data_IF_984674614222
#
_entry.id   IF_984674614222
#
_cell.length_a   1.000
_cell.length_b   1.000
_cell.length_c   1.000
_cell.angle_alpha   90.00
_cell.angle_beta   90.00
_cell.angle_gamma   90.00
#
_symmetry.space_group_name_H-M   'P 1'
#
loop_
_entity.id
_entity.type
_entity.pdbx_description
1 polymer ?
#
# COMPACT_ATOMS: atom_id res chain seq x y z
N UNK A 1 -3.19 -3.55 21.02
CA UNK A 1 -2.41 -2.98 20.24
C UNK A 1 -2.69 -2.29 19.18
N UNK A 2 -3.33 -1.30 18.86
CA UNK A 2 -4.04 -0.26 17.59
C UNK A 2 -3.08 -0.29 16.45
N UNK A 3 -2.90 -0.80 15.93
CA UNK A 3 -2.09 -0.56 14.29
C UNK A 3 -2.39 0.49 13.71
N UNK A 4 -1.04 1.55 12.95
CA UNK A 4 -1.73 2.64 12.42
C UNK A 4 -1.53 2.26 11.13
N UNK A 5 -2.39 2.68 10.46
CA UNK A 5 -2.50 2.42 9.32
C UNK A 5 -2.27 3.31 8.55
N UNK A 6 -1.64 3.13 7.32
CA UNK A 6 -0.88 4.13 6.46
C UNK A 6 -1.33 3.62 5.10
N UNK A 7 -1.53 5.00 4.33
CA UNK A 7 -2.21 4.70 2.84
C UNK A 7 -1.49 6.11 2.23
N UNK A 8 -0.90 5.02 0.59
CA UNK A 8 -0.15 5.87 -0.46
C UNK A 8 -1.13 6.31 -1.74
N UNK A 9 -0.95 7.30 -2.27
CA UNK A 9 -1.33 7.68 -3.67
C UNK A 9 -0.41 6.68 -4.09
N UNK A 10 -0.44 5.31 -4.81
CA UNK A 10 0.52 4.02 -5.38
C UNK A 10 0.32 4.55 -7.10
N UNK A 11 0.95 4.39 -7.66
CA UNK A 11 1.47 4.85 -9.14
C UNK A 11 1.49 3.11 -9.60
N UNK A 12 0.39 2.39 -9.32
CA UNK A 12 0.05 0.46 -9.82
C UNK A 12 0.72 0.29 -11.38
N UNK A 13 -0.11 1.33 -12.27
CA UNK A 13 0.81 0.84 -13.98
C UNK A 13 1.92 0.87 -14.01
N UNK A 14 3.05 1.94 -12.95
CA UNK A 14 3.83 1.50 -13.02
C UNK A 14 4.65 0.56 -12.25
N UNK A 15 4.26 0.10 -11.43
CA UNK A 15 4.81 -0.83 -10.46
C UNK A 15 4.39 -2.37 -11.51
N UNK A 16 3.40 -2.41 -11.79
CA UNK A 16 3.12 -3.61 -12.71
C UNK A 16 3.99 -3.74 -14.09
N UNK A 17 4.46 -2.96 -14.37
CA UNK A 17 5.53 -2.68 -15.50
C UNK A 17 6.86 -2.79 -15.30
N UNK A 18 7.07 -2.23 -13.76
CA UNK A 18 8.37 -2.31 -13.92
C UNK A 18 9.16 -3.08 -12.74
N UNK A 19 8.36 -3.27 -11.45
CA UNK A 19 8.74 -4.62 -10.25
C UNK A 19 7.82 -5.41 -10.16
N UNK A 20 6.33 -5.53 -10.68
CA UNK A 20 6.04 -6.59 -10.13
C UNK A 20 6.58 -7.95 -10.71
N UNK A 21 6.98 -8.42 -11.53
CA UNK A 21 7.80 -9.28 -12.15
C UNK A 21 8.79 -9.56 -11.65
N UNK A 22 9.18 -9.00 -10.96
CA UNK A 22 10.75 -9.03 -10.52
C UNK A 22 10.56 -9.63 -8.78
N UNK A 23 9.39 -8.39 -8.17
CA UNK A 23 8.74 -8.90 -7.09
C UNK A 23 8.56 -10.38 -6.88
N UNK A 24 7.51 -10.52 -8.06
CA UNK A 24 7.04 -11.99 -7.59
C UNK A 24 8.07 -12.89 -7.64
N UNK A 25 8.82 -12.64 -8.70
CA UNK A 25 10.03 -13.93 -8.46
C UNK A 25 10.51 -13.58 -7.61
N UNK A 26 11.51 -12.72 -7.17
CA UNK A 26 12.21 -12.69 -5.78
C UNK A 26 11.32 -13.27 -4.77
N UNK A 27 10.30 -13.50 -4.60
CA UNK A 27 9.26 -13.87 -3.47
C UNK A 27 9.20 -15.52 -3.92
N UNK A 28 8.95 -15.77 -5.06
CA UNK A 28 8.82 -17.18 -5.72
C UNK A 28 10.24 -18.08 -5.40
N UNK A 29 11.05 -17.38 -5.12
CA UNK A 29 12.92 -17.97 -5.45
C UNK A 29 13.00 -17.52 -3.98
N UNK A 30 13.01 -16.49 -3.16
CA UNK A 30 13.85 -15.89 -2.00
C UNK A 30 14.52 -15.55 -2.55
N UNK A 31 14.73 -15.03 -3.45
CA UNK A 31 16.55 -14.41 -3.98
C UNK A 31 16.22 -12.85 -4.40
N UNK A 32 17.17 -12.15 -4.27
CA UNK A 32 17.14 -11.03 -3.89
C UNK A 32 17.74 -9.86 -5.04
N UNK A 33 18.64 -10.35 -5.97
CA UNK A 33 19.61 -10.09 -6.62
C UNK A 33 19.07 -9.28 -8.07
N UNK A 34 17.82 -9.76 -8.67
CA UNK A 34 17.37 -8.52 -9.18
C UNK A 34 16.67 -7.63 -8.58
N UNK A 35 16.11 -7.37 -7.63
CA UNK A 35 15.94 -6.16 -6.55
C UNK A 35 16.56 -5.54 -6.36
N UNK A 36 17.81 -6.00 -5.90
CA UNK A 36 19.30 -5.22 -5.69
C UNK A 36 19.58 -4.66 -7.52
N UNK A 37 19.09 -4.91 -8.19
CA UNK A 37 19.99 -4.54 -9.34
C UNK A 37 18.95 -3.39 -9.90
N UNK A 38 17.83 -3.72 -9.46
CA UNK A 38 16.77 -2.30 -9.64
C UNK A 38 16.93 -1.53 -8.97
N UNK A 39 17.15 -1.77 -7.42
CA UNK A 39 17.58 -0.55 -6.53
C UNK A 39 18.84 0.27 -6.82
N UNK A 40 20.04 0.12 -7.32
CA UNK A 40 21.24 0.42 -7.57
C UNK A 40 21.17 1.52 -9.04
N UNK A 41 19.96 0.51 -10.10
CA UNK A 41 19.31 1.31 -11.23
C UNK A 41 18.84 2.34 -11.20
N UNK A 42 17.79 2.61 -9.72
CA UNK A 42 16.75 3.24 -9.71
C UNK A 42 17.40 4.25 -8.24
N UNK A 43 18.30 4.60 -7.50
CA UNK A 43 18.53 4.93 -6.53
C UNK A 43 18.26 6.50 -6.43
N UNK A 44 18.33 7.31 -7.09
CA UNK A 44 17.71 8.65 -7.49
C UNK A 44 16.42 9.37 -7.24
N UNK A 45 15.84 7.87 -7.48
CA UNK A 45 14.16 7.93 -7.18
C UNK A 45 13.81 7.50 -5.95
N UNK A 46 14.81 6.34 -5.48
CA UNK A 46 14.04 6.21 -4.01
C UNK A 46 14.38 6.61 -2.84
N UNK A 47 13.53 6.46 -1.97
CA UNK A 47 13.12 6.77 -0.32
C UNK A 47 13.48 6.28 0.67
N UNK A 48 13.80 6.44 1.59
CA UNK A 48 13.54 5.76 2.98
C UNK A 48 11.91 5.51 3.15
N UNK A 49 12.02 4.20 3.68
CA UNK A 49 10.43 3.76 3.62
C UNK A 49 9.87 4.43 4.53
N UNK A 50 10.75 4.31 5.95
CA UNK A 50 9.85 5.36 7.24
C UNK A 50 10.30 6.66 7.34
N UNK A 51 11.56 7.25 7.12
CA UNK A 51 11.80 8.58 6.92
C UNK A 51 11.28 9.58 5.59
N UNK A 52 10.98 8.94 4.60
CA UNK A 52 10.91 9.75 3.33
C UNK A 52 11.98 10.62 2.63
N UNK A 53 13.16 10.01 3.34
CA UNK A 53 14.27 11.23 2.72
C UNK A 53 14.95 10.34 1.57
N UNK A 54 15.60 11.39 0.79
CA UNK A 54 16.29 10.85 -0.20
C UNK A 54 17.55 9.71 0.10
N UNK A 55 17.28 8.47 -0.89
CA UNK A 55 18.17 7.17 -0.66
C UNK A 55 19.86 8.04 -1.25
N UNK A 56 21.23 7.86 -0.56
CA UNK A 56 22.28 8.07 -1.26
C UNK A 56 22.88 6.49 -1.44
N UNK A 57 24.38 6.57 -1.43
CA UNK A 57 25.38 5.71 -1.64
C UNK A 57 25.30 4.99 -0.61
N UNK A 58 25.03 5.12 0.35
CA UNK A 58 25.05 4.16 1.83
C UNK A 58 23.62 3.28 2.29
N UNK A 59 22.70 3.64 1.61
CA UNK A 59 21.30 3.01 1.36
C UNK A 59 21.68 1.53 2.13
N UNK A 60 22.35 0.94 1.26
CA UNK A 60 22.66 -0.68 1.96
C UNK A 60 22.97 -0.59 3.67
N UNK A 61 22.94 0.68 4.77
CA UNK A 61 23.64 0.59 6.15
C UNK A 61 21.88 0.80 7.06
N UNK A 62 21.10 0.69 6.09
CA UNK A 62 20.08 0.98 6.41
C UNK A 62 18.91 -0.44 6.47
N UNK A 63 19.57 -1.48 6.03
CA UNK A 63 19.06 -2.87 5.79
C UNK A 63 19.17 -3.93 6.81
N UNK A 64 18.71 -4.24 7.54
CA UNK A 64 18.81 -4.89 8.94
C UNK A 64 18.96 -6.64 8.60
N UNK A 65 17.92 -7.48 7.75
CA UNK A 65 18.33 -8.30 7.86
C UNK A 65 18.15 -9.27 5.99
N UNK A 66 18.67 -7.64 5.68
CA UNK A 66 18.70 -8.07 4.02
C UNK A 66 17.94 -9.35 3.19
N UNK A 67 16.28 -9.56 3.48
CA UNK A 67 15.65 -10.12 3.09
C UNK A 67 14.81 -9.63 2.05
N UNK A 68 13.79 -10.47 1.28
CA UNK A 68 13.51 -10.08 0.26
C UNK A 68 12.40 -8.55 0.57
N UNK A 69 11.79 -8.91 1.33
CA UNK A 69 10.79 -7.66 2.19
C UNK A 69 11.13 -6.05 2.15
N UNK A 70 12.39 -6.44 2.90
CA UNK A 70 13.15 -5.19 3.04
C UNK A 70 13.89 -4.76 1.48
N UNK A 71 14.13 -5.12 0.98
CA UNK A 71 14.69 -4.62 -0.38
C UNK A 71 14.13 -4.48 -1.45
N UNK A 72 12.56 -4.83 -1.35
CA UNK A 72 11.26 -5.05 -1.93
C UNK A 72 10.69 -3.66 -1.28
N UNK A 73 10.21 -3.06 -0.23
CA UNK A 73 9.95 -1.94 0.88
C UNK A 73 10.70 -0.80 0.06
N UNK A 74 12.07 -0.75 0.52
CA UNK A 74 12.79 0.31 -0.73
C UNK A 74 12.42 0.93 -1.89
N UNK A 75 12.35 0.04 -3.06
CA UNK A 75 12.16 -0.24 -4.57
C UNK A 75 10.94 0.38 -3.99
N UNK A 76 9.54 -0.22 -3.26
CA UNK A 76 8.31 0.63 -3.67
C UNK A 76 8.46 1.63 -3.63
N UNK A 77 9.36 2.50 -2.82
CA UNK A 77 9.27 4.23 -2.82
C UNK A 77 9.51 4.62 -3.90
N UNK A 78 9.78 4.09 -5.18
CA UNK A 78 9.47 4.65 -6.70
C UNK A 78 8.10 4.96 -7.23
N UNK A 79 7.24 3.81 -6.41
CA UNK A 79 5.87 4.29 -6.90
C UNK A 79 4.84 4.96 -5.69
N UNK A 80 5.68 5.67 -4.76
CA UNK A 80 4.73 6.46 -3.60
C UNK A 80 5.10 7.01 -3.04
N UNK A 81 4.92 7.99 -2.29
CA UNK A 81 5.66 9.13 -1.74
C UNK A 81 5.76 8.56 0.00
N UNK A 82 6.35 8.28 0.37
CA UNK A 82 6.35 7.48 1.83
C UNK A 82 6.19 9.03 2.90
N UNK A 83 6.06 10.55 2.28
CA UNK A 83 6.30 11.68 2.92
C UNK A 83 4.47 11.95 3.00
N UNK A 84 3.73 11.58 2.39
CA UNK A 84 2.47 11.42 1.72
C UNK A 84 1.53 10.56 2.17
N UNK A 85 1.23 10.06 3.58
CA UNK A 85 0.46 9.11 4.04
C UNK A 85 -0.95 9.96 4.22
N UNK A 86 -2.06 9.26 3.46
CA UNK A 86 -3.25 9.92 3.63
C UNK A 86 -4.17 8.92 4.47
N UNK A 87 -3.41 8.02 5.16
CA UNK A 87 -3.98 6.87 6.27
C UNK A 87 -4.91 7.30 6.98
N UNK A 88 -5.72 7.02 7.35
CA UNK A 88 -6.63 7.12 8.63
C UNK A 88 -5.83 6.95 10.33
N UNK A 89 -4.48 6.53 10.09
CA UNK A 89 -4.22 6.02 11.27
C UNK A 89 -4.62 4.83 12.36
N UNK A 90 -4.76 5.39 13.32
CA UNK A 90 -5.82 4.51 14.42
C UNK A 90 -7.17 4.30 14.44
N UNK A 91 -8.03 5.22 13.34
CA UNK A 91 -9.10 5.47 13.12
C UNK A 91 -9.62 4.53 11.72
N UNK A 92 -8.85 3.74 11.44
CA UNK A 92 -8.88 3.14 10.23
C UNK A 92 -9.56 1.36 10.65
N UNK A 93 -9.34 0.88 11.97
CA UNK A 93 -9.80 -0.48 12.53
C UNK A 93 -11.21 -0.39 12.93
N UNK A 94 -11.44 0.97 13.42
CA UNK A 94 -12.63 1.18 13.73
C UNK A 94 -14.23 1.53 12.47
N UNK A 95 -13.36 2.30 11.56
CA UNK A 95 -14.55 2.32 10.19
C UNK A 95 -14.50 1.09 9.30
N UNK A 96 -13.29 0.59 9.62
CA UNK A 96 -13.45 -0.85 9.12
C UNK A 96 -14.73 -2.26 9.61
N UNK A 97 -14.31 -2.35 10.70
CA UNK A 97 -15.33 -2.89 11.69
C UNK A 97 -16.76 -3.00 11.53
N UNK A 98 -16.90 -1.04 11.35
CA UNK A 98 -18.31 -0.75 11.26
C UNK A 98 -18.66 -1.10 9.36
N UNK A 99 -17.89 -1.13 8.63
CA UNK A 99 -18.63 -1.43 7.12
C UNK A 99 -18.82 -2.92 6.63
N UNK A 100 -17.55 -3.61 7.56
CA UNK A 100 -17.98 -4.92 7.43
C UNK A 100 -19.07 -5.22 8.17
N UNK A 101 -19.75 -4.76 9.57
CA UNK A 101 -20.94 -5.13 9.94
C UNK A 101 -21.88 -4.69 9.01
N UNK A 102 -21.83 -3.51 8.83
CA UNK A 102 -22.68 -2.58 7.35
C UNK A 102 -23.57 -3.45 6.03
N UNK A 103 -22.29 -3.77 5.60
CA UNK A 103 -22.05 -4.25 4.43
C UNK A 103 -22.84 -6.27 4.37
N UNK A 104 -22.46 -6.78 5.70
CA UNK A 104 -22.66 -8.20 5.81
C UNK A 104 -21.54 -8.69 5.60
N UNK A 105 -20.57 -8.26 4.78
CA UNK A 105 -18.68 -9.08 4.70
C UNK A 105 -18.14 -9.88 5.31
N UNK A 106 -16.86 -10.41 4.97
CA UNK A 106 -16.21 -11.20 5.52
C UNK A 106 -15.08 -10.47 5.34
N UNK A 107 -14.38 -9.77 4.80
CA UNK A 107 -13.43 -8.76 4.07
C UNK A 107 -13.61 -7.39 3.56
N UNK A 108 -12.35 -6.96 4.84
CA UNK A 108 -12.32 -5.09 4.57
C UNK A 108 -12.78 -5.00 2.76
N UNK A 109 -13.54 -4.02 2.31
CA UNK A 109 -13.34 -3.68 0.83
C UNK A 109 -11.72 -2.66 1.05
N UNK A 110 -11.61 -2.03 1.40
CA UNK A 110 -10.86 -0.98 2.07
C UNK A 110 -9.08 -1.49 2.07
N UNK A 111 -8.98 -2.53 2.60
CA UNK A 111 -7.97 -2.80 2.24
C UNK A 111 -6.90 -3.25 1.30
N UNK A 112 -7.83 -3.90 0.41
CA UNK A 112 -7.59 -3.90 -0.57
C UNK A 112 -6.97 -5.57 -0.88
N UNK A 113 -5.78 -5.99 -2.13
CA UNK A 113 -5.30 -7.19 -1.79
C UNK A 113 -3.79 -7.69 -1.54
N UNK A 114 -3.33 -8.54 -1.01
CA UNK A 114 -2.24 -8.64 -1.25
C UNK A 114 -1.45 -8.82 -2.05
N UNK A 115 -0.22 -9.13 -2.13
CA UNK A 115 0.83 -8.49 -3.13
C UNK A 115 1.76 -10.70 -3.29
N UNK A 116 1.62 -11.47 -3.91
CA UNK A 116 1.94 -12.33 -3.51
C UNK A 116 2.34 -13.97 -4.72
N UNK A 117 3.38 -13.97 -4.39
CA UNK A 117 3.91 -15.48 -5.65
C UNK A 117 3.32 -16.57 -4.60
N UNK A 118 3.25 -17.62 -5.18
CA UNK A 118 2.49 -18.89 -5.32
C UNK A 118 2.21 -19.41 -3.53
N UNK A 119 3.37 -19.08 -2.61
CA UNK A 119 3.82 -19.37 -1.19
C UNK A 119 3.67 -18.35 0.10
N UNK A 120 4.43 -17.15 -1.08
CA UNK A 120 5.16 -16.14 -0.12
C UNK A 120 4.14 -14.73 -0.69
N UNK A 121 4.03 -13.84 0.25
CA UNK A 121 3.36 -12.77 0.19
C UNK A 121 4.62 -11.51 0.24
N UNK A 122 4.58 -10.20 -0.10
CA UNK A 122 5.28 -9.26 0.48
C UNK A 122 4.11 -8.67 1.69
N UNK A 123 5.49 -8.53 2.65
CA UNK A 123 5.14 -8.30 3.82
C UNK A 123 5.93 -7.16 4.65
N UNK A 124 6.50 -6.37 3.77
CA UNK A 124 7.73 -5.18 4.91
C UNK A 124 7.10 -5.17 6.50
N UNK A 125 7.82 -5.27 7.52
CA UNK A 125 8.18 -5.07 8.53
C UNK A 125 7.09 -6.12 9.48
N UNK A 126 6.74 -7.51 8.32
CA UNK A 126 5.71 -8.20 8.82
C UNK A 126 4.77 -7.89 9.34
N UNK A 127 3.81 -6.58 9.26
CA UNK A 127 2.59 -5.94 9.59
C UNK A 127 1.89 -6.05 8.91
N UNK A 128 1.59 -6.59 7.27
CA UNK A 128 0.73 -6.28 6.22
C UNK A 128 0.82 -5.29 4.93
N UNK A 129 0.45 -5.77 3.98
CA UNK A 129 0.58 -5.06 2.48
C UNK A 129 0.11 -5.12 1.44
N UNK A 130 -0.93 -4.43 1.39
CA UNK A 130 -2.30 -3.92 0.46
C UNK A 130 -2.50 -3.58 -0.82
N UNK A 131 -3.08 -3.87 -1.76
CA UNK A 131 -2.63 -3.22 -2.63
C UNK A 131 -4.10 -2.53 -3.95
N UNK A 132 -4.23 -1.46 -3.74
CA UNK A 132 -5.35 -1.69 -4.68
C UNK A 132 -5.30 -0.81 -5.91
N UNK A 133 -5.66 -1.87 -7.32
CA UNK A 133 -5.38 -0.69 -8.69
C UNK A 133 -6.20 0.46 -8.67
N UNK A 134 -6.41 0.83 -9.93
CA UNK A 134 -7.22 2.11 -10.36
C UNK A 134 -8.89 1.33 -10.02
N UNK A 135 -9.27 0.33 -10.95
CA UNK A 135 -10.05 -0.05 -10.74
C UNK A 135 -10.68 -0.31 -9.44
N UNK A 136 -10.03 -1.21 -8.78
CA UNK A 136 -10.41 -1.43 -7.14
C UNK A 136 -10.55 -0.15 -6.50
N UNK A 137 -9.82 1.08 -6.68
CA UNK A 137 -10.11 2.21 -6.13
C UNK A 137 -11.77 2.76 -6.72
N UNK A 138 -11.97 2.57 -7.82
CA UNK A 138 -13.59 2.85 -8.35
C UNK A 138 -14.41 2.29 -7.56
N UNK A 139 -14.15 0.31 -7.78
CA UNK A 139 -15.21 -0.40 -7.39
C UNK A 139 -15.48 0.14 -5.13
N UNK A 140 -14.59 0.34 -4.75
CA UNK A 140 -14.53 0.96 -3.52
C UNK A 140 -15.35 1.91 -2.75
N UNK A 141 -15.04 3.25 -4.39
CA UNK A 141 -15.66 4.48 -4.31
C UNK A 141 -17.15 4.16 -4.29
N UNK A 142 -17.34 3.86 -5.66
CA UNK A 142 -18.76 3.72 -5.85
C UNK A 142 -19.65 2.64 -4.80
N UNK A 143 -19.17 1.70 -4.01
CA UNK A 143 -19.59 0.78 -2.81
C UNK A 143 -19.81 1.84 -1.66
N UNK A 144 -18.89 2.57 -1.57
CA UNK A 144 -19.08 3.77 -0.09
C UNK A 144 -20.17 4.77 -0.50
N UNK A 145 -20.19 5.09 -1.97
CA UNK A 145 -21.34 6.15 -2.68
C UNK A 145 -22.81 5.17 -2.38
N UNK A 146 -22.53 4.06 -2.74
CA UNK A 146 -24.10 3.57 -2.70
C UNK A 146 -24.16 3.51 -1.36
N UNK A 147 -24.27 3.08 -0.52
CA UNK A 147 -24.21 3.09 1.04
C UNK A 147 -24.89 3.97 1.70
N UNK A 148 -25.98 4.43 2.16
CA UNK A 148 -27.39 5.10 2.26
C UNK A 148 -27.19 4.96 3.88
N UNK A 149 -26.90 4.34 4.90
CA UNK A 149 -26.38 4.33 6.26
C UNK A 149 -26.93 5.93 6.71
N UNK A 150 -28.02 6.25 7.34
CA UNK A 150 -27.70 7.61 8.61
C UNK A 150 -26.72 7.19 9.15
N UNK A 151 -26.38 6.11 9.93
CA UNK A 151 -25.40 5.76 11.10
C UNK A 151 -24.00 6.23 10.14
N UNK A 152 -23.49 5.97 8.83
CA UNK A 152 -21.96 6.22 8.18
C UNK A 152 -22.28 7.48 7.67
N UNK A 153 -23.27 7.94 7.04
CA UNK A 153 -23.17 9.57 6.71
C UNK A 153 -23.13 10.41 7.58
N UNK A 154 -22.76 10.13 8.93
CA UNK A 154 -23.16 11.11 10.28
C UNK A 154 -21.36 10.98 10.81
N UNK A 155 -20.89 10.22 9.95
CA UNK A 155 -18.94 9.37 11.04
C UNK A 155 -18.35 10.68 9.60
N UNK A 156 -17.88 11.59 10.04
CA UNK A 156 -16.59 12.22 9.42
C UNK A 156 -15.32 11.73 8.69
N UNK A 157 -15.40 10.26 9.18
CA UNK A 157 -14.43 9.32 9.31
C UNK A 157 -14.18 8.65 7.75
N UNK A 158 -15.75 8.26 7.20
CA UNK A 158 -16.42 8.28 5.92
C UNK A 158 -15.48 9.11 4.82
N UNK A 159 -16.23 10.32 5.32
CA UNK A 159 -15.90 11.11 4.33
C UNK A 159 -14.46 11.56 4.01
N UNK A 160 -13.70 11.52 4.98
CA UNK A 160 -12.19 11.33 4.79
C UNK A 160 -11.72 9.84 4.18
N UNK A 161 -12.17 9.06 4.19
CA UNK A 161 -12.04 7.77 3.64
C UNK A 161 -12.73 7.85 1.92
N UNK A 162 -13.90 8.42 1.62
CA UNK A 162 -14.20 9.20 0.15
C UNK A 162 -13.25 9.49 -0.09
N UNK A 163 -12.51 10.68 0.40
CA UNK A 163 -11.80 11.40 -0.22
C UNK A 163 -10.48 11.33 -0.48
N UNK A 164 -9.80 10.41 0.76
CA UNK A 164 -8.81 9.10 -0.15
C UNK A 164 -8.89 8.61 -1.40
N UNK A 165 -10.20 8.07 -1.42
CA UNK A 165 -10.48 7.26 -2.70
C UNK A 165 -11.28 8.08 -3.62
N UNK A 166 -11.15 9.11 -3.26
CA UNK A 166 -11.22 10.27 -4.73
C UNK A 166 -10.03 10.36 -5.05
N UNK A 167 -9.13 11.00 -4.26
CA UNK A 167 -7.59 11.61 -4.52
C UNK A 167 -7.13 10.54 -5.46
N UNK A 168 -7.31 9.36 -5.10
CA UNK A 168 -6.70 8.00 -5.80
C UNK A 168 -7.42 8.06 -7.17
N UNK A 169 -8.79 8.13 -7.55
CA UNK A 169 -9.19 8.26 -8.79
C UNK A 169 -9.30 9.77 -9.17
N UNK A 170 -9.04 10.76 -8.96
CA UNK A 170 -8.73 12.31 -10.22
C UNK A 170 -7.78 11.40 -10.62
N UNK A 171 -6.40 11.38 -9.31
CA UNK A 171 -5.29 10.82 -9.76
C UNK A 171 -4.92 9.94 -10.99
N UNK A 172 -5.98 9.00 -10.93
CA UNK A 172 -6.21 7.79 -11.82
C UNK A 172 -4.86 6.84 -11.33
N UNK A 173 -4.74 6.57 -10.39
CA UNK A 173 -3.55 5.88 -9.54
C UNK A 173 -4.29 5.21 -8.49
N UNK A 174 -3.69 4.19 -8.25
CA UNK A 174 -4.09 3.05 -6.81
C UNK A 174 -3.47 3.62 -5.85
N UNK A 175 -3.71 3.07 -4.79
CA UNK A 175 -3.73 2.66 -3.00
C UNK A 175 -2.55 1.80 -2.75
N UNK A 176 -1.69 2.07 -1.70
CA UNK A 176 -0.82 1.26 -1.23
C UNK A 176 -1.41 1.47 0.26
N UNK A 177 -1.19 0.17 1.16
CA UNK A 177 -1.87 0.23 2.35
C UNK A 177 -1.53 -0.72 3.08
N UNK A 178 -0.23 0.26 4.37
CA UNK A 178 0.69 -0.70 4.99
C UNK A 178 0.51 -0.19 6.32
N UNK A 179 1.55 -0.26 7.34
CA UNK A 179 1.25 0.08 8.88
C UNK A 179 2.51 0.16 9.33
#
# INVERSE_FOLDING_TARGET
MTIEHKAFIFNYDAFIKELADILENALAKNESCELLIFIENNLSYLKHPDEGRTLDFSWKEIIETGDVDEYADIAMTKYYNPDDDIGMGYDWMQLDDLLLQELNIEISPLLGTVFSSSEHYFNPGKQGSYFQSPEKVRQNFELLNSLSNEKLHKSSDIDILKNMLLDALVLQKGLYITF
#
